data_IF_689326572582
#
_entry.id   IF_689326572582
#
_cell.length_a   1.000
_cell.length_b   1.000
_cell.length_c   1.000
_cell.angle_alpha   90.00
_cell.angle_beta   90.00
_cell.angle_gamma   90.00
#
_symmetry.space_group_name_H-M   'P 1'
#
loop_
_entity.id
_entity.type
_entity.pdbx_description
1 polymer ?
#
# COMPACT_ATOMS: atom_id res chain seq x y z
N UNK A 1 25.99 4.45 0.20
CA UNK A 1 24.73 4.82 -0.48
C UNK A 1 24.97 5.62 -1.63
N UNK A 2 24.23 5.42 -2.32
CA UNK A 2 24.58 5.26 -3.99
C UNK A 2 24.92 6.76 -4.63
N UNK A 3 23.81 8.03 -3.74
CA UNK A 3 24.73 9.53 -3.91
C UNK A 3 25.16 10.07 -2.68
N UNK A 4 26.81 10.59 -2.69
CA UNK A 4 26.79 12.34 -1.45
C UNK A 4 25.48 13.16 -1.44
N UNK A 5 25.51 12.63 0.14
CA UNK A 5 24.44 13.53 0.79
C UNK A 5 23.06 13.07 0.67
N UNK A 6 22.77 11.84 0.83
CA UNK A 6 21.39 10.37 1.04
C UNK A 6 22.29 10.17 2.07
N UNK A 7 21.63 9.94 3.48
CA UNK A 7 21.32 9.35 4.29
C UNK A 7 20.24 8.49 4.63
N UNK A 8 20.19 7.45 5.52
CA UNK A 8 19.00 6.96 6.47
C UNK A 8 19.04 7.19 7.78
N UNK A 9 17.93 7.84 8.28
CA UNK A 9 17.38 7.76 10.07
C UNK A 9 17.59 6.80 11.03
N UNK A 10 16.91 6.74 11.64
CA UNK A 10 17.19 5.88 12.20
C UNK A 10 15.65 4.85 12.03
N UNK A 11 15.64 3.35 12.31
CA UNK A 11 14.09 2.33 11.98
C UNK A 11 13.61 3.40 12.95
N UNK A 12 12.24 3.09 12.64
CA UNK A 12 11.26 3.50 12.97
C UNK A 12 10.72 2.61 14.34
N UNK A 13 10.10 2.58 15.08
CA UNK A 13 9.85 2.07 15.92
C UNK A 13 7.91 1.86 15.92
N UNK A 14 7.24 0.90 15.25
CA UNK A 14 6.08 0.94 14.83
C UNK A 14 5.05 -0.16 15.18
N UNK A 15 3.70 0.06 15.46
CA UNK A 15 2.90 -0.74 16.06
C UNK A 15 3.18 -2.27 15.65
N UNK A 16 3.20 -2.46 14.13
CA UNK A 16 3.36 -3.98 13.42
C UNK A 16 3.95 -3.85 12.58
N UNK A 17 4.62 -4.47 12.10
CA UNK A 17 5.14 -5.13 10.70
C UNK A 17 6.53 -4.69 10.64
N UNK A 18 7.14 -4.80 12.01
CA UNK A 18 8.45 -4.67 12.84
C UNK A 18 9.54 -5.47 12.15
N UNK A 19 9.38 -6.19 11.45
CA UNK A 19 10.57 -6.76 10.60
C UNK A 19 10.79 -5.96 9.28
N UNK A 20 9.86 -5.22 8.66
CA UNK A 20 10.01 -4.61 7.89
C UNK A 20 10.57 -3.28 8.34
N UNK A 21 12.31 -3.27 7.69
CA UNK A 21 13.11 -1.48 7.28
C UNK A 21 12.17 -0.69 6.90
N UNK A 22 11.95 0.13 7.82
CA UNK A 22 11.03 1.73 7.90
C UNK A 22 12.30 2.82 8.59
N UNK A 23 12.64 3.59 7.52
CA UNK A 23 13.33 4.95 8.60
C UNK A 23 13.27 6.22 7.15
N UNK A 24 13.52 7.31 7.51
CA UNK A 24 13.40 8.77 6.94
C UNK A 24 14.99 8.28 6.21
N UNK A 25 14.28 9.24 4.65
CA UNK A 25 15.24 9.39 4.26
C UNK A 25 15.82 10.83 3.71
N UNK A 26 16.98 11.09 4.64
CA UNK A 26 17.60 12.34 4.21
C UNK A 26 18.43 12.87 3.49
N UNK A 27 18.34 13.81 2.68
CA UNK A 27 18.84 14.43 1.62
C UNK A 27 19.46 15.58 2.18
N UNK A 28 20.70 15.89 1.92
CA UNK A 28 21.42 17.05 2.52
C UNK A 28 22.77 17.27 1.24
N UNK A 29 22.45 18.22 0.38
CA UNK A 29 22.94 18.48 -0.63
C UNK A 29 23.47 17.19 -1.64
N UNK A 30 22.55 16.62 -1.80
CA UNK A 30 22.60 15.19 -2.74
C UNK A 30 22.71 15.74 -4.13
N UNK A 31 23.23 15.36 -5.13
CA UNK A 31 23.09 16.12 -6.81
C UNK A 31 22.70 14.71 -7.15
N UNK A 32 22.01 14.68 -8.02
CA UNK A 32 21.26 13.76 -8.56
C UNK A 32 21.46 14.17 -10.30
N UNK A 33 21.86 13.09 -11.28
CA UNK A 33 22.02 13.18 -12.41
C UNK A 33 21.12 13.61 -13.44
N UNK A 34 20.95 14.52 -14.25
CA UNK A 34 19.88 14.90 -15.15
C UNK A 34 19.19 13.87 -15.78
N UNK A 35 19.55 12.74 -16.12
CA UNK A 35 19.44 11.43 -16.19
C UNK A 35 19.09 10.26 -15.83
N UNK A 36 18.97 10.80 -14.09
CA UNK A 36 18.04 10.02 -13.81
C UNK A 36 16.42 10.63 -12.91
N UNK A 37 16.25 11.79 -13.80
CA UNK A 37 15.06 11.91 -14.32
C UNK A 37 13.89 11.17 -14.38
N UNK A 38 12.67 10.89 -13.72
CA UNK A 38 11.76 9.66 -14.23
C UNK A 38 10.62 10.49 -14.78
N UNK A 39 10.27 9.70 -15.66
CA UNK A 39 8.97 10.42 -16.50
C UNK A 39 9.31 10.88 -18.19
N UNK A 40 10.31 10.42 -18.75
CA UNK A 40 10.27 10.80 -20.15
C UNK A 40 11.29 10.02 -20.64
N UNK A 41 11.22 9.19 -21.69
CA UNK A 41 11.95 8.17 -22.11
C UNK A 41 12.24 8.71 -23.84
N UNK A 42 13.10 9.05 -24.36
CA UNK A 42 13.36 9.24 -25.86
C UNK A 42 12.60 10.63 -26.42
N UNK A 43 12.48 11.31 -25.41
CA UNK A 43 11.86 12.91 -25.56
C UNK A 43 10.49 12.74 -25.34
N UNK A 44 9.44 11.94 -25.29
CA UNK A 44 8.49 11.55 -25.31
C UNK A 44 7.87 10.86 -23.85
N UNK A 45 6.64 11.10 -23.07
CA UNK A 45 6.02 10.49 -22.24
C UNK A 45 6.30 9.14 -21.92
N UNK A 46 6.90 8.40 -20.92
CA UNK A 46 6.77 7.12 -20.98
C UNK A 46 5.43 6.35 -21.53
N UNK A 47 4.40 7.19 -20.85
CA UNK A 47 2.81 6.07 -21.15
C UNK A 47 2.85 5.90 -22.45
N UNK A 48 3.43 6.63 -23.43
CA UNK A 48 3.02 6.34 -25.05
C UNK A 48 3.77 5.48 -25.20
N UNK A 49 4.74 4.69 -24.92
CA UNK A 49 5.85 3.45 -24.85
C UNK A 49 4.62 2.36 -24.65
N UNK A 50 4.37 1.10 -25.77
CA UNK A 50 3.45 0.76 -25.54
C UNK A 50 3.60 -0.71 -24.54
N UNK A 51 5.08 -0.82 -24.45
CA UNK A 51 5.28 -1.73 -23.17
C UNK A 51 5.05 -1.35 -21.88
N UNK A 52 5.24 0.00 -21.53
CA UNK A 52 4.58 0.90 -20.52
C UNK A 52 2.71 0.43 -20.39
N UNK A 53 2.00 0.25 -21.42
CA UNK A 53 0.74 0.66 -21.50
C UNK A 53 0.26 -0.84 -21.13
N UNK A 54 1.01 -1.73 -21.79
CA UNK A 54 0.66 -3.39 -21.15
C UNK A 54 0.83 -3.56 -19.84
N UNK A 55 1.85 -2.88 -19.35
CA UNK A 55 2.27 -3.07 -17.94
C UNK A 55 1.27 -2.69 -16.99
N UNK A 56 0.66 -1.25 -17.59
CA UNK A 56 -0.68 -0.46 -16.81
C UNK A 56 -1.43 -1.29 -17.31
N UNK A 57 -1.75 -1.80 -18.02
CA UNK A 57 -2.92 -2.85 -18.38
C UNK A 57 -2.83 -4.01 -17.39
N UNK A 58 -1.68 -4.75 -16.84
CA UNK A 58 -2.03 -5.62 -16.08
C UNK A 58 -1.79 -5.77 -14.95
N UNK A 59 -1.59 -4.28 -14.50
CA UNK A 59 -1.48 -3.43 -13.30
C UNK A 59 -3.33 -3.36 -12.84
N UNK A 60 -3.68 -2.07 -13.89
CA UNK A 60 -5.11 -2.22 -13.41
C UNK A 60 -5.81 -3.62 -13.36
N UNK A 61 -5.77 -4.60 -14.29
CA UNK A 61 -6.34 -6.38 -14.41
C UNK A 61 -6.16 -6.76 -12.93
N UNK A 62 -4.82 -6.42 -12.19
CA UNK A 62 -4.36 -7.31 -10.92
C UNK A 62 -5.06 -6.32 -10.24
N UNK A 63 -5.64 -5.03 -10.41
CA UNK A 63 -6.25 -4.38 -8.95
C UNK A 63 -7.20 -4.39 -9.24
N UNK A 64 -8.40 -4.61 -10.04
CA UNK A 64 -9.65 -4.97 -10.22
C UNK A 64 -9.85 -6.31 -9.55
N UNK A 65 -8.76 -7.44 -9.55
CA UNK A 65 -8.71 -8.65 -9.07
C UNK A 65 -8.55 -8.71 -7.88
N UNK A 66 -7.81 -8.10 -7.16
CA UNK A 66 -7.19 -7.62 -6.18
C UNK A 66 -8.48 -6.72 -5.50
N UNK A 67 -9.33 -5.91 -5.46
CA UNK A 67 -10.71 -5.20 -5.66
C UNK A 67 -11.32 -6.33 -5.48
N UNK A 68 -11.86 -7.02 -5.75
CA UNK A 68 -13.12 -8.31 -6.29
C UNK A 68 -12.52 -9.67 -5.02
N UNK A 69 -11.35 -9.69 -5.06
CA UNK A 69 -10.52 -10.43 -3.68
C UNK A 69 -11.31 -10.05 -2.96
N UNK A 70 -10.78 -8.41 -2.72
CA UNK A 70 -11.24 -7.94 -0.99
C UNK A 70 -12.51 -7.30 -1.21
N UNK A 71 -13.41 -7.45 -1.70
CA UNK A 71 -14.95 -7.48 -1.83
C UNK A 71 -15.01 -8.93 -1.32
N UNK A 72 -14.67 -9.73 -1.88
CA UNK A 72 -14.86 -10.93 -1.40
C UNK A 72 -15.02 -11.65 -0.10
N UNK A 73 -13.75 -11.19 0.48
CA UNK A 73 -13.43 -11.09 1.96
C UNK A 73 -14.06 -10.12 3.00
N UNK A 74 -14.60 -9.05 2.09
CA UNK A 74 -15.30 -8.26 2.86
C UNK A 74 -16.78 -9.18 2.96
N UNK A 75 -17.45 -9.40 1.86
CA UNK A 75 -18.84 -10.14 1.96
C UNK A 75 -18.77 -11.26 2.83
N UNK A 76 -17.25 -12.41 3.11
CA UNK A 76 -17.13 -13.17 4.29
C UNK A 76 -17.56 -12.88 5.27
N UNK A 77 -16.55 -11.62 5.67
CA UNK A 77 -16.28 -10.85 7.05
C UNK A 77 -17.68 -10.29 7.03
N UNK A 78 -18.91 -9.99 6.20
CA UNK A 78 -20.02 -9.61 6.81
C UNK A 78 -21.08 -10.87 6.82
N UNK A 79 -20.84 -11.54 6.28
CA UNK A 79 -21.18 -13.13 6.15
C UNK A 79 -20.49 -13.73 8.02
N UNK A 80 -20.14 -12.83 8.50
CA UNK A 80 -19.73 -13.23 9.88
C UNK A 80 -18.01 -13.86 10.29
N UNK A 81 -17.21 -14.09 9.11
CA UNK A 81 -15.83 -14.46 9.37
C UNK A 81 -14.54 -13.09 9.09
N UNK A 82 -14.46 -13.23 10.29
CA UNK A 82 -13.58 -12.10 10.79
C UNK A 82 -12.66 -11.88 11.78
N UNK A 83 -10.88 -11.82 10.56
CA UNK A 83 -9.90 -11.52 11.39
C UNK A 83 -9.49 -10.80 12.69
N UNK A 84 -10.21 -10.06 12.70
CA UNK A 84 -10.48 -8.65 14.18
C UNK A 84 -11.28 -9.83 15.20
N UNK A 85 -12.28 -10.61 15.09
CA UNK A 85 -12.98 -11.17 15.83
C UNK A 85 -11.89 -12.73 16.03
N UNK A 86 -11.00 -12.97 15.50
CA UNK A 86 -10.05 -13.99 16.12
C UNK A 86 -9.32 -13.82 17.05
N UNK A 87 -9.06 -12.55 17.58
CA UNK A 87 -8.74 -11.88 18.37
C UNK A 87 -9.44 -12.01 19.93
N UNK A 88 -10.72 -11.52 19.62
CA UNK A 88 -12.32 -11.84 20.54
C UNK A 88 -12.37 -13.29 21.06
N UNK A 89 -12.83 -13.77 20.24
CA UNK A 89 -12.74 -15.43 19.73
C UNK A 89 -11.73 -16.23 20.67
N UNK A 90 -10.75 -16.11 20.39
CA UNK A 90 -9.29 -16.21 21.58
C UNK A 90 -9.15 -15.58 22.74
N UNK A 91 -10.04 -15.05 23.05
CA UNK A 91 -9.94 -14.03 24.30
C UNK A 91 -8.49 -13.72 24.78
N UNK A 92 -8.10 -13.81 25.98
CA UNK A 92 -7.14 -13.48 26.82
C UNK A 92 -5.98 -13.56 25.75
N UNK A 93 -5.68 -15.10 25.61
CA UNK A 93 -5.16 -15.60 24.76
C UNK A 93 -4.53 -15.05 23.48
N UNK A 94 -5.76 -14.83 22.69
CA UNK A 94 -5.59 -13.88 21.36
C UNK A 94 -4.83 -12.62 21.13
N UNK A 95 -4.63 -12.50 22.81
CA UNK A 95 -3.61 -10.82 23.16
C UNK A 95 -2.18 -11.04 23.67
N UNK A 96 -2.00 -12.40 23.62
CA UNK A 96 -0.67 -12.98 23.64
C UNK A 96 0.29 -13.27 22.75
N UNK A 97 1.39 -12.69 23.05
CA UNK A 97 2.47 -12.16 22.06
C UNK A 97 2.95 -13.74 21.81
N UNK A 98 3.03 -14.83 21.76
CA UNK A 98 3.41 -16.08 21.69
C UNK A 98 2.23 -16.68 20.30
N UNK A 99 0.89 -16.05 20.74
CA UNK A 99 -0.08 -16.05 19.62
C UNK A 99 -0.04 -15.60 18.35
N UNK A 100 0.02 -16.14 17.27
CA UNK A 100 0.38 -15.73 15.53
C UNK A 100 -1.10 -14.58 15.61
N UNK A 101 -2.11 -14.39 16.04
CA UNK A 101 -3.12 -13.29 15.97
C UNK A 101 -2.68 -11.99 16.33
N UNK A 102 -2.52 -12.18 17.79
CA UNK A 102 -1.95 -10.59 17.89
C UNK A 102 -1.04 -9.62 16.87
N UNK A 103 0.14 -10.66 16.72
CA UNK A 103 0.93 -10.34 15.09
C UNK A 103 0.56 -9.34 14.30
N UNK A 104 -0.84 -10.44 13.53
CA UNK A 104 -1.58 -10.42 12.87
C UNK A 104 -1.60 -9.20 13.15
N UNK A 105 -3.22 -9.12 14.36
CA UNK A 105 -4.00 -7.69 14.29
C UNK A 105 -2.62 -6.31 14.21
N UNK A 106 -1.67 -6.36 14.84
CA UNK A 106 -1.20 -5.08 14.70
C UNK A 106 -0.32 -4.90 13.72
N UNK A 107 -0.04 -6.00 12.98
CA UNK A 107 0.33 -5.96 11.37
C UNK A 107 -0.47 -5.27 10.23
N UNK A 108 -1.98 -5.74 10.63
CA UNK A 108 -3.06 -5.04 9.73
C UNK A 108 -3.81 -4.02 9.89
N UNK A 109 -3.57 -3.00 11.02
CA UNK A 109 -3.86 -1.82 11.60
C UNK A 109 -2.76 -0.83 10.48
N UNK A 110 -1.91 -1.47 9.58
CA UNK A 110 -1.50 -0.09 8.76
C UNK A 110 -1.85 -0.26 7.64
N UNK A 111 -2.92 -1.11 6.79
CA UNK A 111 -3.35 -1.20 5.94
C UNK A 111 -4.64 -0.65 5.30
N UNK A 112 -4.91 0.01 6.51
CA UNK A 112 -5.57 1.34 6.21
C UNK A 112 -5.77 2.89 6.17
N UNK A 113 -3.95 2.76 6.31
CA UNK A 113 -3.15 4.12 5.78
C UNK A 113 -2.52 3.96 5.07
N UNK A 114 -1.64 3.03 4.51
CA UNK A 114 -0.88 3.02 3.07
C UNK A 114 -1.53 2.68 2.19
N UNK A 115 -0.64 3.12 0.91
CA UNK A 115 -1.33 3.34 -0.56
C UNK A 115 -2.40 3.88 -0.58
N UNK A 116 -2.64 5.19 0.24
CA UNK A 116 -3.98 6.12 0.16
C UNK A 116 -4.46 5.92 1.56
N UNK A 117 -5.06 6.62 2.37
CA UNK A 117 -6.41 6.51 3.47
C UNK A 117 -7.02 5.58 3.30
N UNK A 118 -7.99 5.43 3.52
CA UNK A 118 -8.91 4.25 3.30
C UNK A 118 -10.14 5.58 3.13
N UNK A 119 -10.04 6.90 4.00
CA UNK A 119 -11.13 8.22 3.35
C UNK A 119 -10.68 8.85 1.98
N UNK A 120 -9.44 8.50 1.57
CA UNK A 120 -9.11 9.40 0.41
C UNK A 120 -9.45 8.58 -0.85
N UNK A 121 -9.46 7.02 -0.56
CA UNK A 121 -9.62 5.93 -1.49
C UNK A 121 -10.95 6.11 -1.90
N UNK A 122 -11.96 6.12 -0.35
CA UNK A 122 -13.40 6.39 -0.68
C UNK A 122 -13.77 7.51 -1.78
N UNK A 123 -13.02 8.66 -1.33
CA UNK A 123 -13.21 9.59 -2.19
C UNK A 123 -12.81 9.52 -3.43
N UNK A 124 -12.08 9.17 -4.12
CA UNK A 124 -11.52 8.92 -5.25
C UNK A 124 -12.05 7.56 -6.09
N UNK A 125 -12.87 6.65 -5.53
CA UNK A 125 -13.66 5.96 -5.41
C UNK A 125 -15.19 6.60 -6.20
N UNK A 126 -15.89 7.56 -5.20
CA UNK A 126 -16.47 8.20 -5.68
C UNK A 126 -16.17 9.14 -6.39
N UNK A 127 -15.74 9.99 -6.85
CA UNK A 127 -15.05 10.63 -8.18
C UNK A 127 -14.63 10.05 -9.39
N UNK A 128 -15.01 8.96 -9.27
CA UNK A 128 -14.43 8.02 -10.31
C UNK A 128 -15.57 7.58 -10.86
N UNK A 129 -16.95 7.15 -9.89
CA UNK A 129 -17.80 6.82 -10.32
C UNK A 129 -18.71 7.77 -10.75
N UNK A 130 -18.85 9.33 -10.08
CA UNK A 130 -19.78 10.16 -10.72
C UNK A 130 -18.95 10.07 -11.77
N UNK A 131 -17.79 10.38 -12.49
CA UNK A 131 -17.34 10.82 -13.99
C UNK A 131 -18.15 9.98 -14.79
N UNK A 132 -18.20 8.49 -14.16
CA UNK A 132 -18.65 7.44 -14.97
C UNK A 132 -20.33 7.58 -15.17
N UNK A 133 -20.77 8.36 -14.12
CA UNK A 133 -22.60 8.26 -14.69
C UNK A 133 -22.73 9.72 -15.39
N UNK A 134 -21.77 10.44 -15.10
CA UNK A 134 -22.08 11.75 -15.87
C UNK A 134 -21.64 11.49 -17.63
N UNK A 135 -21.04 10.49 -17.66
CA UNK A 135 -20.44 9.86 -19.20
C UNK A 135 -22.21 9.22 -20.20
#
# INVERSE_FOLDING_TARGET
>A
MPCPGLSLGKKEDKLGIRASSTANLIFEDCRIPKENLLGLAFGHPITKLQAIQFKLADMAVALEGARLLTWRAAALSDNGKPYIKAIQILGGMGYVTEMPAERHYRDARITEIYEGTSEIQRLVIAGQLLKAYRG
#
